data_IF_626976306030
#
_entry.id   IF_626976306030
#
_cell.length_a   1.000
_cell.length_b   1.000
_cell.length_c   1.000
_cell.angle_alpha   90.00
_cell.angle_beta   90.00
_cell.angle_gamma   90.00
#
_symmetry.space_group_name_H-M   'P 1'
#
loop_
_entity.id
_entity.type
_entity.pdbx_description
1 polymer ?
#
# COMPACT_ATOMS: atom_id res chain seq x y z
N UNK A 1 -17.05 -68.46 18.76
CA UNK A 1 -17.15 -67.82 18.03
C UNK A 1 -15.83 -66.70 18.29
N UNK A 2 -14.72 -66.70 17.19
CA UNK A 2 -13.58 -65.75 18.34
C UNK A 2 -14.51 -64.06 17.70
N UNK A 3 -13.75 -63.45 18.42
CA UNK A 3 -14.31 -61.49 18.11
C UNK A 3 -13.18 -60.85 17.43
N UNK A 4 -13.54 -60.40 16.32
CA UNK A 4 -12.68 -59.50 15.56
C UNK A 4 -11.89 -59.21 15.87
N UNK A 5 -9.98 -58.79 15.94
CA UNK A 5 -9.96 -57.63 16.61
C UNK A 5 -9.90 -56.46 15.75
N UNK A 6 -9.95 -55.80 17.07
CA UNK A 6 -10.33 -54.01 17.37
C UNK A 6 -8.77 -53.11 17.30
N UNK A 7 -8.76 -53.15 15.45
CA UNK A 7 -7.41 -52.11 15.69
C UNK A 7 -7.77 -50.92 14.71
N UNK A 8 -6.63 -50.20 14.45
CA UNK A 8 -6.72 -48.62 13.45
C UNK A 8 -8.04 -48.07 13.72
N UNK A 9 -8.88 -47.69 15.14
CA UNK A 9 -9.67 -47.12 15.29
C UNK A 9 -9.19 -45.77 15.23
N UNK A 10 -8.18 -45.57 15.89
CA UNK A 10 -7.83 -43.85 15.96
C UNK A 10 -7.65 -43.36 14.83
N UNK A 11 -6.87 -44.17 13.62
CA UNK A 11 -6.63 -43.73 12.47
C UNK A 11 -7.61 -43.62 11.52
N UNK A 12 -8.72 -44.38 11.50
CA UNK A 12 -9.80 -44.56 10.92
C UNK A 12 -10.78 -42.63 11.33
N UNK A 13 -10.40 -42.69 12.70
CA UNK A 13 -11.51 -41.54 13.11
C UNK A 13 -10.59 -40.34 12.22
N UNK A 14 -9.54 -40.11 12.86
CA UNK A 14 -8.61 -39.02 12.08
C UNK A 14 -8.72 -38.35 10.77
N UNK A 15 -8.75 -39.08 10.18
CA UNK A 15 -9.21 -38.97 8.53
C UNK A 15 -10.67 -38.88 8.46
N UNK A 16 -11.28 -39.43 9.00
CA UNK A 16 -12.82 -38.90 8.65
C UNK A 16 -12.79 -37.65 9.64
N UNK A 17 -12.21 -37.10 10.63
CA UNK A 17 -12.56 -36.04 11.06
C UNK A 17 -11.57 -34.67 10.43
N UNK A 18 -10.77 -35.02 9.68
CA UNK A 18 -9.80 -34.23 8.44
C UNK A 18 -10.84 -33.78 7.20
N UNK A 19 -11.56 -35.31 7.08
CA UNK A 19 -11.86 -34.97 5.54
C UNK A 19 -12.90 -34.45 5.87
N UNK A 20 -14.13 -34.49 7.21
CA UNK A 20 -15.38 -33.37 7.65
C UNK A 20 -15.02 -31.93 7.66
N UNK A 21 -13.75 -31.61 8.69
CA UNK A 21 -13.20 -30.26 8.77
C UNK A 21 -12.78 -29.51 7.21
N UNK A 22 -12.25 -30.47 6.62
CA UNK A 22 -11.78 -29.71 4.98
C UNK A 22 -12.65 -29.59 4.40
N UNK A 23 -13.82 -30.60 4.26
CA UNK A 23 -14.92 -30.35 3.04
C UNK A 23 -15.69 -29.42 3.90
N UNK A 24 -15.78 -29.32 5.04
CA UNK A 24 -16.89 -27.76 5.77
C UNK A 24 -16.29 -26.96 5.51
N UNK A 25 -14.73 -26.93 5.97
CA UNK A 25 -13.88 -25.18 5.13
C UNK A 25 -14.26 -24.99 4.39
N UNK A 26 -14.10 -25.65 2.63
CA UNK A 26 -14.21 -25.77 1.47
C UNK A 26 -15.49 -25.14 1.05
N UNK A 27 -17.04 -25.61 1.93
CA UNK A 27 -18.06 -25.61 1.60
C UNK A 27 -18.39 -23.53 2.40
N UNK A 28 -17.65 -23.62 3.16
CA UNK A 28 -17.88 -22.15 3.79
C UNK A 28 -17.43 -21.35 2.97
N UNK A 29 -16.25 -21.70 2.80
CA UNK A 29 -14.95 -20.54 1.72
C UNK A 29 -15.89 -20.17 -0.14
N UNK A 30 -16.29 -21.32 -0.25
CA UNK A 30 -16.92 -20.90 -1.63
C UNK A 30 -18.86 -20.65 -1.17
N UNK A 31 -19.57 -20.44 0.09
CA UNK A 31 -20.10 -19.60 -0.11
C UNK A 31 -20.09 -18.30 0.35
N UNK A 32 -18.92 -17.79 1.29
CA UNK A 32 -18.67 -16.62 1.15
C UNK A 32 -17.64 -16.15 0.30
N UNK A 33 -17.27 -16.79 -0.88
CA UNK A 33 -16.40 -16.30 -1.98
C UNK A 33 -18.05 -16.41 -3.12
N UNK A 34 -18.63 -16.77 -3.15
CA UNK A 34 -19.52 -16.98 -4.26
C UNK A 34 -21.12 -15.83 -3.42
N UNK A 35 -21.31 -16.28 -2.51
CA UNK A 35 -22.31 -15.12 -1.62
C UNK A 35 -22.00 -13.98 -1.02
N UNK A 36 -21.23 -13.59 -1.07
CA UNK A 36 -20.74 -12.36 -0.10
C UNK A 36 -19.58 -11.37 -0.49
N UNK A 37 -18.22 -12.18 -1.22
CA UNK A 37 -17.38 -11.73 -2.09
C UNK A 37 -17.60 -11.12 -3.40
N UNK A 38 -17.91 -12.17 -3.89
CA UNK A 38 -17.87 -11.31 -5.66
C UNK A 38 -19.25 -10.81 -5.80
N UNK A 39 -20.46 -10.99 -5.39
CA UNK A 39 -21.50 -10.13 -5.93
C UNK A 39 -21.03 -8.26 -5.34
N UNK A 40 -20.43 -8.42 -4.20
CA UNK A 40 -20.14 -6.87 -4.37
C UNK A 40 -19.21 -6.57 -4.74
N UNK A 41 -18.32 -7.16 -5.26
CA UNK A 41 -17.56 -6.96 -6.32
C UNK A 41 -17.69 -6.57 -7.73
N UNK A 42 -18.69 -7.57 -8.09
CA UNK A 42 -19.41 -7.75 -9.53
C UNK A 42 -20.20 -6.25 -8.96
N UNK A 43 -20.65 -5.57 -8.19
CA UNK A 43 -22.09 -4.11 -7.56
C UNK A 43 -20.87 -3.27 -7.90
N UNK A 44 -19.57 -3.17 -7.24
CA UNK A 44 -18.68 -2.12 -7.18
C UNK A 44 -18.51 -1.99 -8.88
N UNK A 45 -17.75 -3.17 -9.14
CA UNK A 45 -17.21 -2.73 -11.04
C UNK A 45 -18.23 -2.31 -11.61
N UNK A 46 -20.12 -2.87 -11.65
CA UNK A 46 -20.66 -2.55 -12.53
C UNK A 46 -21.15 -0.69 -12.22
N UNK A 47 -20.76 -0.31 -11.14
CA UNK A 47 -20.54 1.01 -10.73
C UNK A 47 -19.64 1.71 -11.35
N UNK A 48 -18.70 1.26 -11.54
CA UNK A 48 -17.43 2.12 -12.53
C UNK A 48 -17.38 1.93 -13.73
N UNK A 49 -17.89 0.67 -14.34
CA UNK A 49 -18.32 0.56 -15.75
C UNK A 49 -19.42 2.23 -16.49
N UNK A 50 -20.32 2.54 -14.88
CA UNK A 50 -20.82 3.36 -15.69
C UNK A 50 -20.51 4.78 -15.54
N UNK A 51 -19.67 4.90 -14.50
CA UNK A 51 -18.77 6.04 -14.41
C UNK A 51 -17.40 6.45 -15.18
N UNK A 52 -17.03 5.44 -15.49
CA UNK A 52 -15.88 5.23 -17.19
C UNK A 52 -16.75 6.11 -18.78
N UNK A 53 -18.25 5.28 -18.78
CA UNK A 53 -18.91 5.81 -20.04
C UNK A 53 -19.11 6.93 -19.68
N UNK A 54 -19.65 7.72 -18.59
CA UNK A 54 -20.24 8.94 -18.71
C UNK A 54 -18.92 9.92 -18.67
N UNK A 55 -17.92 9.66 -18.02
CA UNK A 55 -16.55 10.45 -18.34
C UNK A 55 -16.00 10.30 -20.07
N UNK A 56 -16.19 9.21 -20.90
CA UNK A 56 -16.12 8.95 -22.27
C UNK A 56 -17.08 10.57 -22.71
N UNK A 57 -18.55 10.27 -22.45
CA UNK A 57 -19.59 10.63 -22.87
C UNK A 57 -18.79 12.39 -22.52
N UNK A 58 -18.46 13.11 -21.64
CA UNK A 58 -18.03 14.20 -20.89
C UNK A 58 -16.86 14.37 -21.80
N UNK A 59 -16.28 13.45 -22.29
CA UNK A 59 -15.05 13.80 -23.26
C UNK A 59 -15.32 14.18 -24.43
N UNK A 60 -16.44 13.39 -25.40
CA UNK A 60 -16.64 13.51 -26.30
C UNK A 60 -17.46 14.71 -26.74
N UNK A 61 -18.56 15.24 -25.54
CA UNK A 61 -19.21 16.72 -25.47
C UNK A 61 -18.04 18.22 -25.12
N UNK A 62 -16.54 17.54 -24.01
CA UNK A 62 -15.35 18.45 -24.63
C UNK A 62 -14.67 18.02 -25.55
N UNK A 63 -14.77 17.35 -26.59
CA UNK A 63 -13.93 17.48 -27.66
C UNK A 63 -14.58 18.19 -28.77
N UNK A 64 -16.06 18.68 -28.52
CA UNK A 64 -16.91 19.43 -29.32
C UNK A 64 -16.82 21.04 -29.07
N UNK A 65 -16.14 21.09 -27.68
CA UNK A 65 -15.62 22.48 -27.53
C UNK A 65 -13.99 22.68 -28.03
N UNK A 66 -14.02 23.24 -29.20
CA UNK A 66 -12.54 23.46 -29.38
C UNK A 66 -11.64 23.66 -29.11
N UNK A 67 -10.02 23.29 -28.89
CA UNK A 67 -9.29 23.22 -28.36
C UNK A 67 -7.90 24.07 -28.28
N UNK A 68 -8.78 26.00 -28.69
CA UNK A 68 -7.68 26.20 -28.78
C UNK A 68 -7.03 27.48 -27.35
N UNK A 69 -7.86 27.53 -26.26
CA UNK A 69 -7.81 28.32 -25.25
C UNK A 69 -6.79 28.16 -24.20
N UNK A 70 -6.33 26.80 -24.24
CA UNK A 70 -5.37 26.12 -23.37
C UNK A 70 -3.70 26.06 -24.10
N UNK A 71 -3.49 25.90 -25.24
CA UNK A 71 -2.69 25.96 -25.83
C UNK A 71 -1.09 26.65 -26.01
N UNK A 72 -2.33 27.93 -26.45
CA UNK A 72 -1.80 29.49 -26.96
C UNK A 72 -0.62 30.07 -25.89
N UNK A 73 -0.31 29.47 -24.29
CA UNK A 73 0.03 30.14 -23.01
C UNK A 73 1.38 29.48 -22.89
N UNK A 74 1.73 28.40 -23.40
CA UNK A 74 2.64 27.39 -23.04
C UNK A 74 3.95 27.99 -24.00
N UNK A 75 3.54 28.00 -25.03
CA UNK A 75 4.74 28.23 -26.37
C UNK A 75 5.57 29.44 -25.89
N UNK A 76 4.66 30.65 -24.89
CA UNK A 76 5.87 31.41 -25.02
C UNK A 76 7.02 31.59 -23.45
N UNK A 77 6.39 30.83 -22.88
CA UNK A 77 7.26 30.38 -21.86
C UNK A 77 8.37 29.30 -22.25
N UNK A 78 8.40 28.30 -22.93
CA UNK A 78 9.06 27.56 -23.17
C UNK A 78 10.28 27.79 -23.96
N UNK A 79 9.82 29.08 -25.15
CA UNK A 79 11.16 29.76 -25.74
C UNK A 79 11.81 30.87 -25.22
N UNK A 80 11.15 30.89 -24.39
CA UNK A 80 11.94 31.99 -23.68
C UNK A 80 13.05 31.59 -22.55
N UNK A 81 12.85 29.96 -22.44
CA UNK A 81 14.03 29.60 -21.72
C UNK A 81 14.85 29.07 -22.52
N UNK A 82 14.73 28.63 -23.78
CA UNK A 82 15.58 28.47 -24.67
C UNK A 82 16.05 29.30 -25.01
N UNK A 83 16.15 30.60 -25.27
CA UNK A 83 16.53 31.62 -26.19
C UNK A 83 17.44 32.23 -24.81
N UNK A 84 17.99 31.71 -23.66
CA UNK A 84 18.76 32.77 -22.79
C UNK A 84 20.18 31.91 -22.41
N UNK A 85 20.28 30.47 -23.42
CA UNK A 85 21.24 29.80 -23.48
C UNK A 85 22.67 29.54 -24.71
N UNK A 86 23.31 30.84 -25.11
CA UNK A 86 24.30 31.09 -25.60
C UNK A 86 25.48 31.19 -24.60
N UNK A 87 26.03 30.41 -24.36
CA UNK A 87 27.06 29.58 -24.58
C UNK A 87 27.53 28.59 -24.04
N UNK A 88 27.56 27.51 -23.87
CA UNK A 88 28.16 26.02 -23.23
C UNK A 88 27.72 25.15 -24.23
N UNK A 89 28.33 24.33 -24.62
CA UNK A 89 28.00 22.85 -25.49
C UNK A 89 26.96 22.03 -24.87
N UNK A 90 25.75 21.67 -25.55
CA UNK A 90 25.00 21.31 -24.97
C UNK A 90 25.29 19.56 -24.25
N UNK A 91 26.58 19.24 -24.00
CA UNK A 91 27.09 18.43 -23.19
C UNK A 91 27.38 18.75 -22.27
N UNK A 92 28.16 19.60 -21.82
CA UNK A 92 28.71 20.52 -20.73
C UNK A 92 27.16 21.31 -20.45
N UNK A 93 26.00 21.62 -20.78
CA UNK A 93 24.92 21.73 -20.31
C UNK A 93 24.24 19.94 -19.44
N UNK A 94 23.86 19.42 -20.10
CA UNK A 94 23.88 17.80 -19.78
C UNK A 94 24.39 17.54 -19.03
N UNK A 95 25.83 17.65 -18.67
CA UNK A 95 26.97 17.08 -17.99
C UNK A 95 26.76 18.35 -16.55
N UNK A 96 26.31 19.36 -16.56
CA UNK A 96 26.28 19.97 -15.38
C UNK A 96 24.76 19.77 -14.76
N UNK A 97 23.94 19.51 -15.62
CA UNK A 97 22.25 19.04 -15.56
C UNK A 97 22.57 17.61 -14.56
N UNK A 98 22.75 16.65 -15.15
CA UNK A 98 23.20 15.36 -14.42
C UNK A 98 24.21 15.35 -13.67
N UNK A 99 24.97 16.42 -13.30
CA UNK A 99 25.92 16.71 -12.30
C UNK A 99 25.33 17.35 -11.01
N UNK A 100 24.05 18.62 -11.15
CA UNK A 100 22.96 18.83 -10.31
C UNK A 100 21.21 17.97 -10.16
N UNK A 101 21.37 17.43 -11.43
CA UNK A 101 20.56 16.08 -10.78
C UNK A 101 21.19 15.32 -10.19
N UNK A 102 21.11 15.32 -8.49
CA UNK A 102 21.77 13.92 -7.75
C UNK A 102 20.69 13.23 -8.66
N UNK A 103 21.33 12.00 -8.78
CA UNK A 103 21.16 10.64 -9.26
C UNK A 103 19.66 10.30 -8.40
N UNK A 104 19.06 10.21 -8.84
CA UNK A 104 17.23 9.87 -8.63
C UNK A 104 17.84 8.13 -7.79
N UNK A 105 18.35 8.19 -7.22
CA UNK A 105 19.14 6.88 -6.95
C UNK A 105 18.79 6.89 -5.13
N UNK A 106 18.07 7.75 -4.15
CA UNK A 106 18.00 7.33 -3.14
C UNK A 106 16.47 6.84 -2.95
N UNK A 107 16.24 5.66 -2.37
CA UNK A 107 14.65 4.92 -1.59
C UNK A 107 13.97 6.26 -1.35
N UNK A 108 12.96 6.61 -1.80
CA UNK A 108 11.86 7.80 -1.26
C UNK A 108 12.45 7.76 0.42
N UNK A 109 12.33 9.01 1.19
CA UNK A 109 12.10 9.04 2.62
C UNK A 109 11.10 8.91 3.00
N UNK A 110 10.70 7.95 3.87
CA UNK A 110 9.15 7.87 4.61
C UNK A 110 9.17 8.87 6.00
N UNK A 111 10.76 9.17 6.60
CA UNK A 111 10.90 10.06 7.77
C UNK A 111 10.45 9.51 9.20
N UNK A 112 10.57 7.74 8.95
CA UNK A 112 11.06 6.60 10.01
C UNK A 112 12.45 6.33 9.67
N UNK A 113 12.96 6.84 11.16
CA UNK A 113 14.50 7.05 10.98
C UNK A 113 14.66 5.65 10.68
N UNK A 114 14.33 4.40 11.15
CA UNK A 114 14.49 2.83 11.11
C UNK A 114 13.98 2.49 10.42
N UNK A 115 12.54 2.84 9.18
CA UNK A 115 12.59 1.91 8.33
C UNK A 115 13.30 2.99 6.89
N UNK A 116 13.76 4.33 7.22
CA UNK A 116 14.67 4.59 6.09
C UNK A 116 16.33 4.16 6.23
N UNK A 117 16.72 3.48 7.41
CA UNK A 117 17.97 3.26 7.63
C UNK A 117 18.05 1.25 6.74
N UNK A 118 16.78 0.93 7.32
CA UNK A 118 16.83 -0.41 6.71
C UNK A 118 16.73 -0.51 4.81
N UNK A 119 15.65 0.55 4.70
CA UNK A 119 15.34 0.91 3.06
C UNK A 119 16.69 1.23 2.53
N UNK A 120 17.59 2.33 3.09
CA UNK A 120 19.07 2.14 2.75
C UNK A 120 20.02 0.96 2.81
N UNK A 121 19.98 0.58 3.40
CA UNK A 121 20.90 -0.95 3.37
C UNK A 121 20.34 -1.40 2.69
N UNK A 122 18.86 -1.81 2.04
CA UNK A 122 18.28 -2.96 0.92
C UNK A 122 18.64 -2.95 0.11
N UNK A 123 18.66 -1.72 -0.31
CA UNK A 123 18.86 -0.39 -1.60
C UNK A 123 20.66 -1.00 -1.54
N UNK A 124 21.21 -0.91 -1.08
CA UNK A 124 22.67 -0.84 -0.99
C UNK A 124 23.16 -2.89 -1.32
N UNK A 125 22.14 -3.84 -0.96
CA UNK A 125 22.28 -5.14 -0.93
C UNK A 125 21.60 -5.53 -1.69
N UNK A 126 20.66 -4.87 -2.24
CA UNK A 126 19.38 -6.05 -3.63
C UNK A 126 19.63 -4.65 -4.35
N UNK A 127 19.88 -3.57 -4.51
CA UNK A 127 19.89 -2.64 -5.48
C UNK A 127 18.43 -2.26 -5.76
N UNK A 128 17.05 -3.15 -4.77
CA UNK A 128 15.95 -2.49 -4.80
C UNK A 128 15.72 -0.60 -4.91
N UNK A 129 15.04 -0.28 -5.47
CA UNK A 129 14.72 1.41 -5.03
C UNK A 129 13.05 1.44 -4.32
N UNK A 130 13.02 0.41 -4.27
CA UNK A 130 10.68 -0.08 -3.55
C UNK A 130 10.99 -0.45 -1.88
N UNK A 131 10.39 -0.08 -1.60
CA UNK A 131 10.10 -0.36 -0.09
C UNK A 131 8.86 -1.28 -0.26
N UNK A 132 9.30 -2.21 -0.23
CA UNK A 132 8.39 -3.73 -0.18
C UNK A 132 7.86 -3.73 1.10
N UNK A 133 6.78 -3.76 1.62
CA UNK A 133 6.56 -4.43 2.87
C UNK A 133 5.49 -6.14 2.42
N UNK A 134 5.65 -6.52 3.33
CA UNK A 134 4.63 -8.28 3.67
C UNK A 134 4.15 -8.42 5.26
N UNK A 135 3.45 -9.28 4.91
CA UNK A 135 2.62 -9.83 6.14
C UNK A 135 1.61 -8.73 6.48
N UNK A 136 1.59 -8.36 7.74
CA UNK A 136 0.48 -7.61 8.26
C UNK A 136 0.76 -6.02 7.72
N UNK A 137 0.91 -5.29 6.77
CA UNK A 137 1.34 -4.31 6.70
C UNK A 137 0.90 -3.10 6.26
N UNK A 138 -0.53 -3.17 6.64
CA UNK A 138 -1.52 -2.00 6.80
C UNK A 138 -1.39 -1.05 8.03
N UNK A 139 -1.41 -1.38 9.23
CA UNK A 139 -0.70 -0.16 9.96
C UNK A 139 0.85 0.96 9.80
N UNK A 140 1.57 -0.25 9.15
CA UNK A 140 3.10 0.87 9.29
C UNK A 140 2.39 1.60 7.74
N UNK A 141 1.87 1.41 6.67
CA UNK A 141 1.63 1.95 6.09
C UNK A 141 0.47 3.34 6.22
N UNK A 142 -0.45 3.16 7.38
CA UNK A 142 -0.50 4.21 7.84
C UNK A 142 -0.13 5.16 8.73
N UNK A 143 0.67 4.58 9.47
CA UNK A 143 1.75 5.46 10.22
C UNK A 143 2.58 6.46 9.33
N UNK A 144 2.89 5.28 7.90
CA UNK A 144 3.80 6.48 6.85
C UNK A 144 3.18 7.23 6.51
N UNK A 145 2.41 6.87 5.76
CA UNK A 145 1.14 7.98 4.82
C UNK A 145 0.12 8.76 5.72
N UNK A 146 0.65 8.89 7.51
CA UNK A 146 -0.11 9.68 8.35
C UNK A 146 1.23 10.77 8.56
N UNK A 147 2.59 10.25 8.82
CA UNK A 147 3.94 10.82 9.05
C UNK A 147 3.75 12.03 7.66
N UNK A 148 3.69 11.65 6.35
CA UNK A 148 3.83 12.16 5.29
C UNK A 148 2.90 13.24 4.94
N UNK A 149 2.14 13.44 5.26
CA UNK A 149 0.88 14.35 4.58
C UNK A 149 0.56 15.11 6.01
N UNK A 150 1.17 14.95 7.40
CA UNK A 150 1.35 15.56 8.57
C UNK A 150 2.23 16.62 8.34
N UNK A 151 2.62 17.45 9.61
CA UNK A 151 3.32 18.42 9.77
C UNK A 151 4.55 17.32 10.32
N UNK A 152 5.72 17.76 10.13
CA UNK A 152 6.21 19.24 9.30
C UNK A 152 6.29 18.68 8.30
N UNK A 153 5.97 17.92 7.36
CA UNK A 153 6.39 17.21 6.16
C UNK A 153 5.22 18.11 4.87
N UNK A 154 4.02 17.82 4.82
CA UNK A 154 3.12 17.84 4.27
C UNK A 154 3.24 17.28 2.57
N UNK A 155 3.68 16.54 2.52
CA UNK A 155 3.36 15.48 0.88
C UNK A 155 1.94 15.44 0.85
N UNK A 156 2.00 15.30 -0.75
CA UNK A 156 1.14 14.36 -1.34
C UNK A 156 1.54 13.45 -2.12
N UNK A 157 0.54 12.09 -1.94
CA UNK A 157 0.52 10.99 -2.24
C UNK A 157 -0.54 10.19 -3.27
N UNK A 158 -0.49 9.03 -3.53
CA UNK A 158 -1.46 8.10 -4.49
C UNK A 158 -1.43 6.67 -4.09
N UNK A 159 -2.66 6.39 -3.70
CA UNK A 159 -2.30 4.89 -2.94
C UNK A 159 -2.97 4.12 -4.19
N UNK A 160 -2.60 3.09 -4.85
CA UNK A 160 -3.31 2.19 -5.91
C UNK A 160 -3.86 1.38 -4.53
N UNK A 161 -5.06 0.89 -4.41
CA UNK A 161 -5.76 -0.43 -3.61
C UNK A 161 -6.48 -1.24 -4.28
N UNK A 162 -5.59 -2.16 -4.72
CA UNK A 162 -6.35 -3.23 -5.52
C UNK A 162 -7.03 -4.43 -4.56
N UNK A 163 -6.67 -4.61 -3.29
CA UNK A 163 -7.38 -5.32 -2.28
C UNK A 163 -8.44 -4.40 -1.61
N UNK A 164 -9.15 -3.14 -1.80
CA UNK A 164 -9.60 -2.38 -1.33
C UNK A 164 -10.09 -2.51 0.28
N UNK A 165 -8.82 -2.48 0.77
CA UNK A 165 -8.31 -2.70 2.66
C UNK A 165 -7.84 -1.17 2.70
N UNK A 166 -7.76 -0.35 2.17
CA UNK A 166 -7.45 1.10 2.30
C UNK A 166 -8.28 1.69 2.79
N UNK A 167 -8.48 2.28 4.12
CA UNK A 167 -9.43 3.04 4.73
C UNK A 167 -8.91 4.30 5.15
N UNK A 168 -9.21 5.32 4.26
CA UNK A 168 -8.79 6.86 4.62
C UNK A 168 -8.84 7.54 5.80
N UNK A 169 -9.75 6.81 6.60
CA UNK A 169 -10.73 7.52 7.96
C UNK A 169 -9.57 6.61 9.22
N UNK A 170 -8.64 5.66 8.93
CA UNK A 170 -7.39 4.83 10.12
C UNK A 170 -6.70 5.91 9.88
N UNK A 171 -6.25 7.04 9.20
CA UNK A 171 -5.18 7.68 9.28
C UNK A 171 -5.27 8.76 10.55
N UNK A 172 -4.00 8.51 10.95
CA UNK A 172 -4.20 9.67 12.50
C UNK A 172 -3.29 11.08 12.08
N UNK A 173 -4.16 11.51 11.45
CA UNK A 173 -4.11 13.09 10.76
C UNK A 173 -5.43 13.83 11.24
N UNK A 174 -4.92 15.26 11.03
CA UNK A 174 -5.38 16.35 10.52
C UNK A 174 -6.57 15.72 9.26
N UNK A 175 -8.13 16.44 9.26
CA UNK A 175 -9.01 15.99 8.01
C UNK A 175 -8.56 16.61 7.16
N UNK A 176 -7.91 17.60 7.39
CA UNK A 176 -7.46 19.15 5.96
C UNK A 176 -6.40 18.07 5.72
N UNK A 177 -5.48 17.42 5.87
CA UNK A 177 -4.33 16.15 5.13
C UNK A 177 -5.16 15.27 4.57
N UNK A 178 -6.16 14.97 5.03
CA UNK A 178 -6.78 13.72 4.21
C UNK A 178 -7.00 13.85 2.52
N UNK A 179 -7.31 15.18 2.41
CA UNK A 179 -7.70 15.65 1.11
C UNK A 179 -6.47 15.70 0.08
N UNK A 180 -4.88 15.26 0.51
CA UNK A 180 -4.21 15.22 0.09
C UNK A 180 -3.68 13.26 -0.20
N UNK A 181 -4.65 12.77 0.20
CA UNK A 181 -4.09 11.43 0.30
C UNK A 181 -5.43 11.19 -1.09
N UNK A 182 -4.96 10.52 -2.13
CA UNK A 182 -5.26 10.09 -3.65
C UNK A 182 -5.77 8.70 -3.08
N UNK A 183 -6.78 8.22 -3.15
CA UNK A 183 -6.78 6.64 -3.32
C UNK A 183 -8.00 6.60 -4.83
N UNK A 184 -7.14 5.41 -6.14
CA UNK A 184 -7.16 5.17 -7.01
C UNK A 184 -7.28 3.03 -6.61
N UNK A 185 -9.16 2.48 -7.18
CA UNK A 185 -9.00 1.15 -6.65
C UNK A 185 -9.39 0.28 -8.30
N UNK A 186 -8.58 0.58 -8.85
CA UNK A 186 -8.59 -0.09 -10.17
C UNK A 186 -9.44 -1.52 -9.91
N UNK A 187 -10.48 -1.69 -11.73
CA UNK A 187 -10.86 -2.86 -11.56
C UNK A 187 -10.22 -3.93 -12.21
N UNK A 188 -8.86 -3.64 -12.99
CA UNK A 188 -7.95 -4.49 -13.42
C UNK A 188 -6.26 -4.18 -12.59
N UNK A 189 -6.01 -5.30 -12.28
CA UNK A 189 -4.96 -5.46 -11.58
C UNK A 189 -4.14 -6.60 -12.40
N UNK A 190 -4.05 -6.61 -14.04
CA UNK A 190 -2.77 -7.04 -14.52
C UNK A 190 -1.64 -6.37 -14.49
N UNK A 191 -0.48 -6.93 -14.72
CA UNK A 191 1.11 -6.30 -14.27
C UNK A 191 1.02 -5.44 -15.08
N UNK A 192 0.59 -5.07 -16.44
CA UNK A 192 1.12 -4.49 -17.42
C UNK A 192 0.31 -2.95 -17.10
N UNK A 193 -0.99 -2.99 -16.50
CA UNK A 193 -2.03 -1.89 -16.51
C UNK A 193 -1.27 -0.87 -15.17
N UNK A 194 -0.87 -2.24 -13.94
CA UNK A 194 -0.66 -1.30 -13.03
C UNK A 194 0.70 -0.62 -12.97
N UNK A 195 1.89 -1.14 -14.23
CA UNK A 195 2.87 -0.59 -14.57
C UNK A 195 2.11 0.73 -15.16
N UNK A 196 1.02 0.93 -15.62
CA UNK A 196 0.69 2.12 -16.78
C UNK A 196 0.46 2.72 -15.45
N UNK A 197 -0.59 2.73 -14.70
CA UNK A 197 -1.37 3.75 -13.54
C UNK A 197 0.14 3.80 -12.93
N UNK A 198 1.23 3.78 -12.34
CA UNK A 198 2.22 3.91 -11.37
C UNK A 198 2.90 4.73 -12.31
N UNK A 199 3.03 4.65 -13.83
CA UNK A 199 3.96 5.46 -14.95
C UNK A 199 3.49 6.72 -14.72
N UNK A 200 1.72 6.79 -15.26
CA UNK A 200 0.76 8.04 -14.77
C UNK A 200 0.64 9.09 -13.67
N UNK A 201 0.74 8.08 -12.60
CA UNK A 201 0.32 8.82 -11.34
C UNK A 201 0.90 10.37 -11.04
N UNK A 202 2.36 10.43 -11.45
CA UNK A 202 2.75 11.63 -11.40
C UNK A 202 2.21 12.74 -12.13
N UNK A 203 2.24 12.46 -13.31
CA UNK A 203 0.78 12.86 -14.37
C UNK A 203 -0.49 13.53 -14.17
N UNK A 204 -1.16 12.40 -13.58
CA UNK A 204 -2.07 12.52 -12.84
C UNK A 204 -1.78 13.43 -11.38
N UNK A 205 -1.36 13.40 -10.71
CA UNK A 205 -0.86 14.44 -9.44
C UNK A 205 -0.60 15.82 -9.84
N UNK A 206 0.12 15.96 -11.07
CA UNK A 206 0.25 17.35 -11.74
C UNK A 206 -0.93 18.03 -12.05
N UNK A 207 -1.13 17.19 -13.21
CA UNK A 207 -2.03 18.01 -14.18
C UNK A 207 -3.63 17.97 -14.12
N UNK A 208 -4.32 16.38 -13.84
CA UNK A 208 -5.81 16.46 -13.50
C UNK A 208 -6.56 17.37 -12.40
N UNK A 209 -7.73 17.72 -12.35
CA UNK A 209 -8.05 19.07 -12.31
C UNK A 209 -8.94 18.00 -10.96
N UNK A 210 -8.76 17.09 -10.40
CA UNK A 210 -9.22 16.21 -9.50
C UNK A 210 -7.91 16.34 -8.08
N UNK A 211 -6.55 16.74 -8.76
CA UNK A 211 -5.79 17.17 -8.12
C UNK A 211 -4.93 18.68 -7.31
N UNK A 212 -6.22 19.23 -8.08
CA UNK A 212 -5.65 20.67 -7.89
C UNK A 212 -5.36 21.28 -6.40
N UNK A 213 -6.24 20.89 -5.45
CA UNK A 213 -6.02 21.51 -4.27
C UNK A 213 -5.04 20.76 -3.52
N UNK A 214 -4.25 19.85 -3.96
CA UNK A 214 -2.56 19.37 -3.56
C UNK A 214 -1.95 20.26 -4.57
N UNK A 215 -1.86 21.08 -5.30
CA UNK A 215 -1.14 21.48 -5.96
C UNK A 215 0.31 22.14 -5.52
N UNK A 216 -0.11 22.56 -4.26
CA UNK A 216 0.74 23.53 -2.96
C UNK A 216 2.01 22.19 -2.54
N UNK A 217 1.25 21.09 -2.47
CA UNK A 217 2.37 20.55 -1.81
C UNK A 217 3.10 19.13 -2.54
N UNK A 218 4.46 19.18 -2.24
CA UNK A 218 5.07 18.32 -2.75
C UNK A 218 4.70 17.41 -3.18
N UNK A 219 4.79 16.31 -4.26
CA UNK A 219 4.29 15.20 -4.81
C UNK A 219 5.87 14.08 -3.99
N UNK A 220 5.01 13.00 -3.13
CA UNK A 220 5.79 12.23 -2.72
C UNK A 220 5.96 10.74 -3.40
N UNK A 221 5.01 10.57 -4.11
CA UNK A 221 5.07 9.13 -4.44
C UNK A 221 3.70 8.18 -4.51
N UNK A 222 4.23 6.91 -5.58
CA UNK A 222 2.60 6.08 -5.37
C UNK A 222 2.82 5.01 -4.53
N UNK A 223 2.14 4.63 -3.28
CA UNK A 223 1.52 3.67 -2.80
C UNK A 223 0.90 2.36 -3.31
N UNK A 224 1.73 1.45 -3.58
CA UNK A 224 0.73 0.14 -4.39
C UNK A 224 0.22 -0.68 -2.91
N UNK A 225 -1.15 -1.11 -2.74
CA UNK A 225 -1.51 -1.93 -1.61
C UNK A 225 -2.02 -3.46 -2.60
N UNK A 226 -1.71 -4.55 -2.25
CA UNK A 226 -2.02 -5.71 -2.89
C UNK A 226 -1.06 -5.91 -4.61
N UNK A 227 -1.15 -7.17 -5.21
CA UNK A 227 -0.68 -7.48 -6.43
C UNK A 227 0.61 -7.82 -6.53
N UNK A 228 1.60 -7.52 -7.54
CA UNK A 228 2.36 -7.52 -7.50
C UNK A 228 2.81 -6.28 -8.87
N UNK A 229 3.08 -5.39 -8.32
CA UNK A 229 3.65 -3.64 -8.97
C UNK A 229 4.60 -3.19 -8.51
N UNK A 230 5.80 -2.45 -9.31
CA UNK A 230 6.71 -1.65 -8.88
C UNK A 230 5.90 0.15 -8.28
N UNK A 231 6.04 0.22 -7.32
CA UNK A 231 5.28 1.54 -6.37
C UNK A 231 6.82 2.10 -5.89
N UNK A 232 6.83 3.08 -5.52
CA UNK A 232 7.89 3.77 -4.67
C UNK A 232 7.54 3.24 -2.53
N UNK A 233 6.81 3.00 -2.48
CA UNK A 233 6.13 1.90 -1.51
C UNK A 233 5.54 1.14 -1.53
N UNK A 234 5.70 -0.09 -1.34
CA UNK A 234 4.22 -1.73 -1.56
C UNK A 234 4.40 -2.59 -0.40
N UNK A 235 2.66 -2.70 -0.77
CA UNK A 235 2.53 -3.91 0.60
C UNK A 235 2.44 -4.93 0.04
N UNK A 236 2.55 -5.95 0.03
CA UNK A 236 1.87 -7.35 -0.88
C UNK A 236 2.21 -8.48 -0.16
N UNK A 237 1.87 -9.56 -0.57
CA UNK A 237 2.56 -11.28 -0.47
C UNK A 237 3.93 -11.16 -0.03
N UNK A 238 4.51 -10.60 -0.94
CA UNK A 238 5.64 -10.68 -0.79
C UNK A 238 6.42 -9.21 -0.99
N UNK A 239 7.79 -9.00 -0.15
CA UNK A 239 8.57 -8.00 0.39
C UNK A 239 9.65 -8.14 1.34
N UNK A 240 10.74 -7.30 1.22
CA UNK A 240 11.85 -7.53 2.15
C UNK A 240 11.82 -6.87 3.70
N UNK A 241 11.05 -6.17 4.04
CA UNK A 241 10.33 -5.32 5.08
C UNK A 241 9.12 -6.32 5.50
N UNK A 242 9.07 -7.55 6.63
CA UNK A 242 7.77 -8.43 6.82
C UNK A 242 7.62 -7.74 8.60
N UNK A 243 6.47 -7.21 8.24
CA UNK A 243 5.78 -6.64 9.33
C UNK A 243 4.56 -7.71 10.60
N UNK A 244 4.70 -7.26 11.71
CA UNK A 244 4.18 -8.91 12.43
C UNK A 244 3.50 -7.81 13.53
N UNK A 245 2.66 -8.32 14.35
CA UNK A 245 2.57 -7.92 15.69
C UNK A 245 3.96 -8.18 16.50
N UNK A 246 3.79 -7.36 17.63
CA UNK A 246 5.29 -7.29 18.58
C UNK A 246 5.02 -8.64 19.56
N UNK A 247 6.41 -8.82 19.67
CA UNK A 247 5.91 -10.62 20.10
C UNK A 247 5.07 -10.52 21.86
N UNK A 248 4.17 -10.82 22.12
CA UNK A 248 3.60 -10.86 23.15
C UNK A 248 3.72 -12.24 23.98
N UNK A 249 3.80 -12.36 25.43
CA UNK A 249 4.29 -13.19 26.25
C UNK A 249 3.19 -14.38 25.88
N UNK A 250 3.28 -15.88 25.62
CA UNK A 250 2.57 -17.10 25.44
C UNK A 250 1.36 -17.07 27.07
N UNK A 251 0.57 -18.40 26.22
CA UNK A 251 -0.07 -18.77 27.83
C UNK A 251 1.26 -19.89 28.26
N UNK A 252 0.93 -19.71 29.41
CA UNK A 252 2.36 -20.73 30.12
C UNK A 252 1.99 -22.29 29.90
N UNK A 253 3.14 -22.95 29.97
CA UNK A 253 2.61 -24.34 29.75
C UNK A 253 1.72 -24.95 31.12
N UNK A 254 0.61 -25.48 30.40
CA UNK A 254 -0.55 -26.04 30.81
C UNK A 254 -1.51 -25.62 31.67
N UNK A 255 -1.14 -23.91 31.12
CA UNK A 255 -2.65 -23.24 30.67
C UNK A 255 -4.23 -24.23 30.45
N UNK A 256 -5.17 -24.44 31.08
CA UNK A 256 -6.15 -24.82 30.36
C UNK A 256 -6.66 -24.00 29.61
N UNK A 257 -7.68 -24.23 28.76
CA UNK A 257 -9.02 -23.53 28.09
C UNK A 257 -9.76 -22.69 28.60
N UNK A 258 -9.85 -23.16 29.90
CA UNK A 258 -10.68 -21.87 30.65
C UNK A 258 -10.37 -21.38 31.64
N UNK A 259 -8.75 -21.47 31.68
CA UNK A 259 -7.99 -20.41 32.35
C UNK A 259 -7.74 -19.65 31.33
N UNK A 260 -7.78 -19.73 29.96
CA UNK A 260 -6.61 -19.06 28.49
C UNK A 260 -8.42 -18.01 28.48
N UNK A 261 -9.28 -18.65 28.92
CA UNK A 261 -10.53 -17.56 28.51
C UNK A 261 -10.76 -16.66 29.29
N UNK A 262 -10.52 -17.10 31.00
CA UNK A 262 -10.65 -16.01 31.78
C UNK A 262 -9.93 -14.74 31.51
N UNK A 263 -8.30 -15.27 31.38
CA UNK A 263 -7.29 -13.94 30.76
C UNK A 263 -7.32 -13.57 29.79
N UNK A 264 -8.59 -13.67 29.04
CA UNK A 264 -8.50 -12.86 28.07
C UNK A 264 -8.78 -11.96 27.43
N UNK A 265 -9.07 -10.69 28.38
CA UNK A 265 -9.64 -9.25 28.70
C UNK A 265 -8.31 -8.68 28.99
N UNK A 266 -7.05 -9.20 29.50
CA UNK A 266 -5.75 -9.17 30.22
C UNK A 266 -4.62 -8.66 29.06
N UNK A 267 -4.66 -10.31 28.37
CA UNK A 267 -4.09 -10.69 26.89
C UNK A 267 -4.50 -9.91 26.06
N UNK A 268 -6.01 -9.41 25.65
CA UNK A 268 -6.13 -8.36 24.58
C UNK A 268 -5.18 -7.33 25.05
N UNK A 269 -5.39 -6.92 26.15
CA UNK A 269 -5.23 -5.17 26.21
C UNK A 269 -3.50 -5.72 26.23
N UNK A 270 -2.87 -6.79 26.61
CA UNK A 270 -1.18 -6.42 26.52
C UNK A 270 -1.06 -6.47 24.80
N UNK A 271 -1.79 -7.42 24.11
CA UNK A 271 -1.40 -7.52 22.40
C UNK A 271 -1.80 -6.07 21.89
N UNK A 272 -2.85 -5.07 22.08
CA UNK A 272 -3.30 -3.59 22.03
C UNK A 272 -2.38 -2.82 22.41
N UNK A 273 -1.23 -3.14 23.57
CA UNK A 273 -0.54 -2.29 23.81
C UNK A 273 0.44 -2.61 23.84
N UNK A 274 1.20 -3.90 23.02
CA UNK A 274 2.47 -4.43 22.75
C UNK A 274 3.18 -3.54 20.77
N UNK A 275 1.68 -3.08 20.24
CA UNK A 275 2.07 -2.39 18.76
C UNK A 275 2.80 -3.18 17.91
N UNK A 276 3.54 -2.98 16.99
CA UNK A 276 4.08 -3.49 15.79
C UNK A 276 5.09 -4.35 15.62
N UNK A 277 6.14 -4.88 15.16
CA UNK A 277 7.48 -5.04 14.92
C UNK A 277 7.49 -5.32 13.55
N UNK A 278 8.77 -5.03 12.77
CA UNK A 278 9.09 -5.12 11.72
C UNK A 278 10.48 -5.55 11.63
N UNK A 279 10.38 -6.96 10.81
CA UNK A 279 12.11 -7.74 10.30
C UNK A 279 12.35 -7.36 9.25
N UNK A 280 13.22 -8.02 8.84
CA UNK A 280 13.88 -7.82 7.60
C UNK A 280 14.81 -8.45 7.87
N UNK A 281 15.88 -9.61 6.52
CA UNK A 281 17.48 -9.59 6.36
C UNK A 281 18.51 -8.70 6.97
N UNK A 282 17.92 -7.66 7.03
CA UNK A 282 19.07 -6.35 7.76
C UNK A 282 18.64 -5.92 9.27
N UNK A 283 17.89 -6.85 9.64
CA UNK A 283 17.38 -5.64 11.16
C UNK A 283 15.80 -5.53 11.07
N UNK A 284 15.68 -4.94 12.27
CA UNK A 284 14.01 -4.96 12.37
C UNK A 284 14.11 -3.66 13.64
N UNK A 285 12.77 -3.08 13.67
CA UNK A 285 12.10 -2.21 14.86
C UNK A 285 11.11 -2.26 15.15
N UNK A 286 10.64 -2.29 16.01
CA UNK A 286 9.19 -1.91 16.87
C UNK A 286 8.69 -0.72 16.63
N UNK A 287 7.55 -0.34 16.53
CA UNK A 287 5.93 0.79 16.50
C UNK A 287 5.55 0.79 16.92
N UNK A 288 4.12 1.99 17.44
CA UNK A 288 2.80 1.72 17.86
C UNK A 288 2.46 1.03 19.29
N UNK A 289 3.47 0.56 19.86
CA UNK A 289 3.64 0.26 21.26
C UNK A 289 3.18 1.37 22.26
N UNK A 290 3.05 0.89 23.46
CA UNK A 290 2.50 1.97 24.49
C UNK A 290 3.14 3.05 25.00
N UNK A 291 4.47 2.16 24.61
CA UNK A 291 5.54 2.51 25.60
C UNK A 291 6.79 3.30 24.37
N UNK A 292 5.83 3.65 22.96
CA UNK A 292 6.57 4.88 22.60
C UNK A 292 5.90 6.06 22.59
N UNK A 293 4.93 6.27 23.29
CA UNK A 293 3.89 7.42 23.47
C UNK A 293 4.40 8.21 24.70
N UNK A 294 5.23 7.44 25.81
CA UNK A 294 5.58 8.29 26.65
C UNK A 294 7.23 9.09 26.70
N UNK A 295 7.60 9.41 25.33
CA UNK A 295 9.11 10.27 25.05
C UNK A 295 8.86 11.25 24.83
#
# INVERSE_FOLDING_TARGET
MPAAPITGILRRRLILDLGVGLGAGFAMANLFWYGYHMPRTNARDAFYVKLEAERAENKQAAGQSGPWAAVVMDEAIGARVLAGIEEASLEEILKAVRGKLTPASAVKQTHIPALDALAATSLRRSQSRTISLCGRAVPLLYEVIARLVSAPHFYTLLVLDLDARFDPTCLETEASNLEHVYVQRPAQSSPEHLRGLVAAAEAFMLYDDATRLSRGREWWGTVVMGGLAAGDLTAGWKGWARVDRAAVMGFALGTSAEEALAQRAMRERAVEGAGWAVSSAFGGFGFGGKDDMDV
#
